data_IF_205526835998
#
_entry.id   IF_205526835998
#
_cell.length_a   1.000
_cell.length_b   1.000
_cell.length_c   1.000
_cell.angle_alpha   90.00
_cell.angle_beta   90.00
_cell.angle_gamma   90.00
#
_symmetry.space_group_name_H-M   'P 1'
#
loop_
_entity.id
_entity.type
_entity.pdbx_description
1 polymer ?
#
# COMPACT_ATOMS: atom_id res chain seq x y z
N UNK A 1 -4.62 30.73 -27.81
CA UNK A 1 -3.88 30.49 -28.60
C UNK A 1 -3.92 30.07 -29.46
N UNK A 2 -3.03 30.66 -30.77
CA UNK A 2 -3.65 30.16 -31.89
C UNK A 2 -2.84 28.90 -32.14
N UNK A 3 -3.86 27.45 -32.60
CA UNK A 3 -2.90 26.15 -33.11
C UNK A 3 -1.70 26.56 -33.69
N UNK A 4 -1.67 27.02 -35.10
CA UNK A 4 -0.45 27.19 -36.02
C UNK A 4 0.99 27.66 -34.82
N UNK A 5 0.62 27.91 -33.43
CA UNK A 5 1.68 28.42 -32.76
C UNK A 5 2.09 27.72 -31.38
N UNK A 6 1.65 26.57 -31.31
CA UNK A 6 1.73 25.53 -30.49
C UNK A 6 2.74 24.74 -30.87
N UNK A 7 3.58 24.62 -29.57
CA UNK A 7 4.47 23.32 -29.89
C UNK A 7 4.41 22.31 -29.52
N UNK A 8 3.93 21.41 -30.71
CA UNK A 8 2.90 19.91 -30.72
C UNK A 8 2.65 19.87 -31.91
N UNK A 9 2.93 18.68 -32.28
CA UNK A 9 1.88 17.35 -32.86
C UNK A 9 0.75 16.21 -32.11
N UNK A 10 -0.13 16.66 -32.63
CA UNK A 10 -0.63 15.39 -32.31
C UNK A 10 -0.29 13.91 -33.17
N UNK A 11 -0.38 12.38 -32.74
CA UNK A 11 0.18 11.59 -33.56
C UNK A 11 -0.87 10.33 -34.03
N UNK A 12 -0.77 9.84 -35.39
CA UNK A 12 -2.10 9.12 -35.91
C UNK A 12 -2.00 7.54 -35.16
N UNK A 13 -0.97 7.60 -34.58
CA UNK A 13 -0.78 6.00 -34.55
C UNK A 13 -0.08 6.18 -33.11
N UNK A 14 -0.78 4.89 -32.50
CA UNK A 14 -0.47 4.86 -31.03
C UNK A 14 0.64 4.37 -30.93
N UNK A 15 1.96 4.34 -29.98
CA UNK A 15 3.08 4.05 -29.76
C UNK A 15 2.93 2.60 -28.94
N UNK A 16 3.64 1.48 -29.59
CA UNK A 16 3.61 0.45 -29.12
C UNK A 16 4.17 -0.08 -27.94
N UNK A 17 4.62 0.97 -26.86
CA UNK A 17 5.24 1.13 -25.67
C UNK A 17 4.19 1.47 -24.61
N UNK A 18 2.93 2.11 -25.45
CA UNK A 18 2.20 2.00 -24.70
C UNK A 18 0.45 1.70 -23.82
N UNK A 19 0.43 0.84 -22.98
CA UNK A 19 0.19 -0.14 -22.68
C UNK A 19 -1.95 0.32 -22.09
N UNK A 20 -1.39 1.44 -21.21
CA UNK A 20 -3.00 2.02 -20.85
C UNK A 20 -3.60 2.82 -21.92
N UNK A 21 -4.94 3.17 -21.84
CA UNK A 21 -5.77 4.29 -22.42
C UNK A 21 -5.26 5.75 -22.30
N UNK A 22 -4.80 6.31 -20.85
CA UNK A 22 -4.60 7.06 -20.50
C UNK A 22 -2.78 7.66 -21.56
N UNK A 23 -2.33 6.58 -21.02
CA UNK A 23 -0.63 6.72 -21.73
C UNK A 23 -0.64 6.80 -22.95
N UNK A 24 -1.25 6.25 -24.39
CA UNK A 24 -1.67 6.29 -24.87
C UNK A 24 -2.26 7.56 -25.89
N UNK A 25 -3.14 8.18 -25.41
CA UNK A 25 -4.13 9.44 -25.40
C UNK A 25 -3.44 10.70 -25.00
N UNK A 26 -2.43 10.53 -24.00
CA UNK A 26 -1.54 11.78 -23.60
C UNK A 26 -0.50 12.12 -24.97
N UNK A 27 -0.04 10.90 -25.00
CA UNK A 27 1.03 10.63 -26.35
C UNK A 27 0.89 10.55 -27.63
N UNK A 28 -0.64 10.55 -28.01
CA UNK A 28 -1.23 10.78 -29.06
C UNK A 28 -1.58 12.41 -29.38
N UNK A 29 -2.32 12.56 -27.94
CA UNK A 29 -2.69 14.09 -28.19
C UNK A 29 -1.23 15.08 -28.14
N UNK A 30 -0.14 14.46 -28.27
CA UNK A 30 0.71 15.38 -27.65
C UNK A 30 0.93 16.24 -26.53
N UNK A 31 0.72 15.73 -25.37
CA UNK A 31 0.33 16.44 -23.83
C UNK A 31 1.60 16.00 -23.12
N UNK A 32 2.17 14.80 -23.50
CA UNK A 32 3.25 14.63 -22.55
C UNK A 32 4.73 14.02 -23.80
N UNK A 33 5.54 13.92 -23.34
CA UNK A 33 6.73 13.28 -24.52
C UNK A 33 7.85 12.43 -23.32
N UNK A 34 7.78 10.94 -23.79
CA UNK A 34 9.07 9.80 -22.90
C UNK A 34 10.28 10.71 -22.91
N UNK A 35 11.06 10.85 -21.89
CA UNK A 35 12.90 11.22 -22.10
C UNK A 35 13.58 10.33 -21.21
N UNK A 36 13.02 9.24 -21.06
CA UNK A 36 13.69 8.23 -20.18
C UNK A 36 12.17 7.25 -19.63
N UNK A 37 12.85 5.98 -19.51
CA UNK A 37 11.91 5.06 -18.73
C UNK A 37 11.54 5.65 -17.71
N UNK A 38 9.94 5.95 -17.12
CA UNK A 38 9.37 6.51 -16.00
C UNK A 38 9.78 8.25 -16.04
N UNK A 39 9.89 8.93 -17.04
CA UNK A 39 10.55 10.55 -17.44
C UNK A 39 9.93 10.95 -18.51
N UNK A 40 9.32 11.88 -18.38
CA UNK A 40 7.86 12.62 -18.65
C UNK A 40 7.86 14.12 -18.83
N UNK A 41 8.85 14.80 -19.88
CA UNK A 41 7.95 15.98 -20.11
C UNK A 41 6.72 16.60 -20.82
N UNK A 42 6.26 17.34 -19.68
CA UNK A 42 5.50 18.07 -19.54
C UNK A 42 5.23 19.17 -21.06
N UNK A 43 4.14 18.38 -22.18
CA UNK A 43 3.84 19.33 -23.54
C UNK A 43 3.15 20.64 -23.31
N UNK A 44 3.03 21.62 -24.01
CA UNK A 44 2.15 22.91 -24.03
C UNK A 44 0.73 22.58 -23.01
N UNK A 45 0.04 21.76 -23.78
CA UNK A 45 -1.49 21.14 -23.19
C UNK A 45 -1.44 20.96 -22.01
N UNK A 46 -0.52 19.48 -21.97
CA UNK A 46 -0.34 18.84 -20.92
C UNK A 46 -0.41 19.37 -19.40
N UNK A 47 1.05 20.60 -19.90
CA UNK A 47 1.25 21.65 -18.86
C UNK A 47 0.10 22.12 -18.26
N UNK A 48 -0.91 22.87 -19.41
CA UNK A 48 -1.84 23.45 -18.67
C UNK A 48 -3.06 22.90 -18.19
N UNK A 49 -3.39 21.63 -18.23
CA UNK A 49 -4.17 21.17 -17.87
C UNK A 49 -3.41 20.47 -16.09
N UNK A 50 -2.24 20.26 -16.18
CA UNK A 50 -0.83 20.23 -15.06
C UNK A 50 -1.75 21.10 -13.84
N UNK A 51 -1.47 22.82 -14.55
CA UNK A 51 -1.54 24.22 -13.83
C UNK A 51 -3.19 23.94 -13.56
N UNK A 52 -3.93 23.59 -13.78
CA UNK A 52 -5.21 23.72 -13.56
C UNK A 52 -5.52 22.59 -12.45
N UNK A 53 -4.86 21.45 -12.33
CA UNK A 53 -4.83 20.67 -11.06
C UNK A 53 -4.31 21.12 -10.20
N UNK A 54 -3.28 21.31 -10.24
CA UNK A 54 -2.22 22.36 -9.20
C UNK A 54 -3.57 23.61 -8.77
N UNK A 55 -3.76 24.30 -9.62
CA UNK A 55 -4.67 25.48 -8.60
C UNK A 55 -5.68 24.96 -7.97
N UNK A 56 -6.40 24.14 -8.33
CA UNK A 56 -7.69 23.33 -7.45
C UNK A 56 -6.62 22.97 -6.31
N UNK A 57 -6.10 22.34 -6.45
CA UNK A 57 -5.59 21.43 -5.04
C UNK A 57 -4.97 22.77 -4.04
N UNK A 58 -4.40 23.19 -4.51
CA UNK A 58 -3.48 24.88 -3.95
C UNK A 58 -5.00 25.38 -3.39
N UNK A 59 -6.08 25.82 -4.27
CA UNK A 59 -7.03 26.39 -3.39
C UNK A 59 -7.75 25.76 -2.31
N UNK A 60 -8.08 24.24 -2.66
CA UNK A 60 -8.51 23.49 -1.02
C UNK A 60 -7.63 23.42 -0.18
N UNK A 61 -6.10 23.47 -0.25
CA UNK A 61 -5.43 23.22 0.59
C UNK A 61 -5.31 24.28 1.68
N UNK A 62 -5.04 25.75 0.98
CA UNK A 62 -5.54 26.77 1.57
C UNK A 62 -6.70 27.15 2.05
N UNK A 63 -7.51 26.45 1.72
CA UNK A 63 -9.01 27.20 2.37
C UNK A 63 -9.31 25.91 3.56
N UNK A 64 -8.56 24.82 3.84
CA UNK A 64 -8.02 24.37 4.85
C UNK A 64 -7.37 24.39 6.02
N UNK A 65 -6.73 25.69 5.68
CA UNK A 65 -5.44 26.15 6.74
C UNK A 65 -4.09 26.18 6.46
N UNK A 66 -3.88 25.43 5.28
CA UNK A 66 -2.70 24.61 4.81
C UNK A 66 -1.48 26.12 4.35
N UNK A 67 -0.45 26.46 4.49
CA UNK A 67 0.57 27.08 4.29
C UNK A 67 1.53 26.24 3.46
N UNK A 68 1.64 26.91 2.32
CA UNK A 68 2.32 26.67 1.42
C UNK A 68 3.96 27.16 1.21
N UNK A 69 4.66 26.03 1.03
CA UNK A 69 6.10 26.32 0.93
C UNK A 69 6.89 25.22 -0.20
N UNK A 70 7.99 25.69 -0.03
CA UNK A 70 8.44 24.74 -1.19
C UNK A 70 10.31 24.50 -0.31
N UNK A 71 10.55 23.06 -0.33
CA UNK A 71 11.56 22.35 0.34
C UNK A 71 12.58 21.38 -0.71
N UNK A 72 13.82 21.48 -0.34
CA UNK A 72 14.89 21.29 -1.99
C UNK A 72 14.49 19.55 -1.88
N UNK A 73 14.58 19.92 -3.26
CA UNK A 73 14.50 18.02 -3.57
C UNK A 73 16.18 16.99 -3.39
N UNK A 74 17.21 18.09 -3.17
CA UNK A 74 18.39 17.30 -3.15
C UNK A 74 18.58 17.70 -1.23
N UNK A 75 18.62 16.32 -0.54
CA UNK A 75 19.04 15.91 0.52
C UNK A 75 20.07 15.47 1.14
N UNK A 76 20.77 15.56 2.12
CA UNK A 76 21.81 15.11 2.90
C UNK A 76 21.75 13.30 3.33
N UNK A 77 21.72 12.43 3.27
CA UNK A 77 21.65 11.36 3.58
C UNK A 77 21.37 11.04 4.93
N UNK A 78 22.48 11.95 5.77
CA UNK A 78 22.43 11.62 7.47
C UNK A 78 20.60 12.09 7.94
N UNK A 79 20.09 12.44 7.53
CA UNK A 79 18.32 12.69 7.93
C UNK A 79 17.64 11.30 7.88
N UNK A 80 18.09 10.75 6.44
CA UNK A 80 17.16 10.11 6.11
C UNK A 80 17.78 8.56 6.92
N UNK A 81 19.29 8.71 7.59
CA UNK A 81 19.80 7.82 7.96
C UNK A 81 19.48 7.67 9.97
N UNK A 82 19.10 8.98 10.35
CA UNK A 82 18.35 9.36 11.58
C UNK A 82 17.48 8.39 11.78
N UNK A 83 16.20 8.57 10.68
CA UNK A 83 14.78 8.13 10.63
C UNK A 83 14.79 6.12 10.50
N UNK A 84 16.49 5.92 9.93
CA UNK A 84 16.63 4.50 9.11
C UNK A 84 15.87 3.76 7.91
N UNK A 85 15.20 5.29 7.34
CA UNK A 85 13.96 5.43 6.46
C UNK A 85 15.65 5.13 4.97
N UNK A 86 16.64 5.29 5.08
CA UNK A 86 17.58 5.30 4.05
C UNK A 86 17.10 3.88 3.80
N UNK A 87 17.38 3.01 4.72
CA UNK A 87 17.78 0.96 4.74
C UNK A 87 16.25 0.90 4.53
N UNK A 88 15.13 1.52 5.04
CA UNK A 88 13.44 1.07 4.83
C UNK A 88 13.37 1.31 3.35
N UNK A 89 13.70 2.33 2.58
CA UNK A 89 13.26 2.57 1.25
C UNK A 89 14.16 1.98 0.52
N UNK A 90 15.57 1.38 0.73
CA UNK A 90 16.48 0.77 -0.02
C UNK A 90 16.95 1.25 -1.41
N UNK A 91 16.68 0.55 -2.35
CA UNK A 91 16.82 0.48 -3.96
C UNK A 91 15.58 1.28 -4.33
N UNK A 92 14.75 1.52 -3.93
CA UNK A 92 13.85 2.67 -4.58
C UNK A 92 14.12 4.11 -3.94
N UNK A 93 15.61 4.59 -3.55
CA UNK A 93 16.13 5.88 -3.05
C UNK A 93 17.08 6.10 -3.77
N UNK A 94 17.03 7.38 -4.44
CA UNK A 94 17.93 7.71 -5.60
C UNK A 94 18.87 8.08 -4.75
N UNK A 95 20.34 7.96 -5.16
CA UNK A 95 21.67 8.41 -3.99
C UNK A 95 22.26 9.07 -4.96
N UNK A 96 23.25 9.78 -4.77
CA UNK A 96 24.64 10.53 -5.65
C UNK A 96 25.28 11.31 -4.56
N UNK A 97 26.90 11.29 -5.11
CA UNK A 97 27.33 12.04 -4.58
C UNK A 97 28.10 13.23 -4.96
N UNK A 98 28.33 14.03 -4.07
CA UNK A 98 28.25 15.48 -4.57
C UNK A 98 30.16 15.35 -5.35
N UNK A 99 30.77 16.45 -5.50
CA UNK A 99 32.15 16.91 -5.98
C UNK A 99 33.16 17.09 -4.39
N UNK A 100 32.84 16.55 -3.40
CA UNK A 100 33.49 16.38 -1.77
C UNK A 100 33.11 15.03 -1.73
N UNK A 101 32.56 14.29 -2.28
CA UNK A 101 32.18 13.14 -2.07
C UNK A 101 30.81 12.72 -0.76
N UNK A 102 30.69 13.50 -0.43
CA UNK A 102 28.92 13.21 0.25
C UNK A 102 27.78 12.96 -0.28
N UNK A 103 27.33 11.50 0.51
CA UNK A 103 26.10 10.69 -0.13
C UNK A 103 25.22 11.93 -0.25
N UNK A 104 24.43 12.28 -1.01
CA UNK A 104 23.25 13.03 -1.06
C UNK A 104 21.89 11.88 -1.63
N UNK A 105 20.47 12.55 -1.38
CA UNK A 105 19.27 11.71 -2.13
C UNK A 105 18.94 13.20 -2.71
N UNK A 106 18.14 12.45 -3.37
CA UNK A 106 16.86 12.81 -4.45
C UNK A 106 15.57 12.55 -3.26
N UNK A 107 14.92 13.60 -3.01
CA UNK A 107 13.41 13.25 -2.15
C UNK A 107 12.68 12.55 -3.02
N UNK A 108 12.27 11.11 -2.36
CA UNK A 108 11.10 10.24 -2.87
C UNK A 108 9.34 10.95 -2.09
N UNK A 109 10.07 12.12 -0.84
CA UNK A 109 8.97 12.50 0.06
C UNK A 109 9.95 13.13 1.03
N UNK A 110 9.49 14.17 2.10
CA UNK A 110 10.06 15.54 2.82
C UNK A 110 9.61 15.12 4.21
N UNK A 111 9.03 14.21 5.24
CA UNK A 111 9.28 13.70 6.05
C UNK A 111 10.47 14.54 6.96
N UNK A 112 11.64 14.18 7.02
CA UNK A 112 12.60 14.56 7.61
C UNK A 112 12.94 15.71 7.45
N UNK A 113 12.64 16.51 6.43
CA UNK A 113 13.40 17.82 5.54
C UNK A 113 12.33 18.73 6.63
N UNK A 114 11.04 18.15 6.87
CA UNK A 114 10.09 19.84 7.15
C UNK A 114 9.78 19.14 8.92
N UNK A 115 10.15 17.81 9.38
CA UNK A 115 10.41 17.62 10.93
C UNK A 115 11.68 18.43 10.94
N UNK A 116 12.71 18.57 10.42
CA UNK A 116 13.82 19.09 11.21
C UNK A 116 13.25 20.68 10.89
N UNK A 117 12.71 21.44 10.02
CA UNK A 117 12.42 22.96 10.10
C UNK A 117 11.81 23.12 11.00
N UNK A 118 10.55 22.10 11.15
CA UNK A 118 9.83 22.47 12.28
C UNK A 118 10.12 22.35 14.11
N UNK A 119 11.49 21.35 14.27
CA UNK A 119 12.26 21.04 15.34
C UNK A 119 12.69 22.54 16.19
N UNK A 120 13.17 23.38 14.99
CA UNK A 120 13.50 24.82 14.95
C UNK A 120 12.60 26.31 15.53
N UNK A 121 11.50 25.81 14.81
CA UNK A 121 10.37 26.61 14.72
C UNK A 121 8.82 26.77 15.97
N UNK A 122 9.30 25.38 16.07
CA UNK A 122 7.81 25.14 16.96
C UNK A 122 8.77 24.83 18.22
N UNK A 123 8.54 25.58 19.63
CA UNK A 123 8.61 25.04 20.79
C UNK A 123 7.93 25.15 22.36
N UNK A 124 6.26 25.80 21.36
CA UNK A 124 5.35 25.42 22.75
C UNK A 124 3.75 25.12 22.05
N UNK A 125 2.78 24.41 22.79
CA UNK A 125 1.90 23.74 22.39
C UNK A 125 0.99 25.21 21.61
N UNK A 126 1.53 26.36 22.06
CA UNK A 126 0.78 27.11 21.33
C UNK A 126 0.79 27.68 19.89
N UNK A 127 2.23 27.48 19.42
CA UNK A 127 2.72 27.26 17.96
C UNK A 127 1.88 26.22 17.29
N UNK A 128 1.03 25.10 17.41
CA UNK A 128 0.25 24.52 17.08
C UNK A 128 -0.99 24.42 16.77
N UNK A 129 -1.87 23.92 15.78
CA UNK A 129 -1.46 23.10 14.87
C UNK A 129 -0.68 23.82 14.01
N UNK A 130 -0.06 22.82 12.94
CA UNK A 130 0.47 23.66 11.92
C UNK A 130 0.67 22.70 10.95
N UNK A 131 -0.05 22.96 9.77
CA UNK A 131 -0.39 22.78 8.31
C UNK A 131 0.35 23.09 7.54
N UNK A 132 1.74 22.45 6.92
CA UNK A 132 2.38 23.05 6.10
C UNK A 132 2.50 21.97 4.34
N UNK A 133 2.50 22.48 3.46
CA UNK A 133 2.85 21.99 2.09
C UNK A 133 3.61 22.27 1.03
N UNK A 134 3.86 21.64 0.44
CA UNK A 134 4.32 21.97 -1.11
C UNK A 134 3.96 21.50 -2.47
N UNK A 135 4.18 21.69 -3.34
CA UNK A 135 3.84 20.95 -4.77
C UNK A 135 5.35 21.02 -5.45
N UNK A 136 5.90 19.65 -5.20
CA UNK A 136 7.57 19.80 -5.25
C UNK A 136 7.54 18.22 -6.54
N UNK A 137 8.80 18.38 -7.08
CA UNK A 137 9.01 17.18 -7.87
C UNK A 137 9.89 16.24 -6.84
N UNK A 138 9.33 14.71 -7.31
CA UNK A 138 9.86 13.59 -6.35
C UNK A 138 10.67 12.92 -7.16
N UNK A 139 11.66 12.07 -6.58
CA UNK A 139 12.11 10.97 -7.28
C UNK A 139 12.00 9.68 -6.43
N UNK A 140 11.32 8.95 -7.40
CA UNK A 140 11.74 7.29 -6.58
C UNK A 140 12.28 6.21 -7.74
N UNK A 141 13.33 5.30 -7.41
CA UNK A 141 13.54 4.93 -8.52
C UNK A 141 13.18 3.61 -8.69
N UNK A 142 11.66 3.97 -9.28
CA UNK A 142 11.04 2.64 -9.62
C UNK A 142 11.74 1.49 -10.73
N UNK A 143 12.14 0.56 -10.21
CA UNK A 143 12.24 -0.56 -11.00
C UNK A 143 11.66 -1.01 -12.30
N UNK A 144 10.26 -0.55 -12.34
CA UNK A 144 9.46 -1.14 -13.16
C UNK A 144 8.50 0.60 -13.88
N UNK A 145 8.59 1.17 -13.93
CA UNK A 145 7.94 2.43 -14.67
C UNK A 145 7.00 1.60 -15.66
N UNK A 146 5.33 2.07 -15.38
CA UNK A 146 4.39 1.63 -16.38
C UNK A 146 3.24 2.38 -16.46
N UNK A 147 2.39 2.61 -17.09
CA UNK A 147 1.26 3.07 -17.37
C UNK A 147 0.98 4.77 -17.89
N UNK A 148 2.35 4.54 -17.87
CA UNK A 148 2.36 6.41 -18.45
C UNK A 148 2.65 7.15 -16.97
N UNK A 149 1.57 8.09 -17.14
CA UNK A 149 2.12 8.87 -15.68
C UNK A 149 1.81 8.34 -14.56
N UNK A 150 1.08 6.98 -14.19
CA UNK A 150 0.60 6.53 -13.32
C UNK A 150 1.27 5.90 -12.14
N UNK A 151 2.74 5.43 -12.87
CA UNK A 151 3.92 4.95 -12.03
C UNK A 151 5.17 5.34 -13.27
N UNK A 152 5.85 5.83 -12.34
CA UNK A 152 6.90 6.78 -12.71
C UNK A 152 8.11 7.20 -11.77
N UNK A 153 9.07 7.64 -12.29
CA UNK A 153 10.61 7.60 -11.41
C UNK A 153 10.67 9.35 -11.01
N UNK A 154 10.20 10.12 -11.72
CA UNK A 154 9.89 11.75 -11.62
C UNK A 154 8.63 12.01 -11.71
N UNK A 155 8.03 12.52 -10.65
CA UNK A 155 6.99 13.62 -10.77
C UNK A 155 6.47 14.47 -9.84
N UNK A 156 5.54 15.06 -10.19
CA UNK A 156 5.37 16.23 -9.33
C UNK A 156 4.04 15.57 -8.39
N UNK A 157 4.38 15.98 -6.85
CA UNK A 157 3.28 15.68 -5.63
C UNK A 157 3.38 16.54 -4.98
N UNK A 158 1.98 16.94 -4.74
CA UNK A 158 1.43 17.40 -3.15
C UNK A 158 1.67 16.92 -2.31
N UNK A 159 2.44 17.35 -1.24
CA UNK A 159 2.64 16.37 -0.01
C UNK A 159 2.40 17.68 1.14
N UNK A 160 1.48 17.53 2.24
CA UNK A 160 1.12 18.11 3.25
C UNK A 160 1.67 17.45 4.66
N UNK A 161 2.02 18.10 5.14
CA UNK A 161 2.53 17.61 6.95
C UNK A 161 1.69 18.60 7.74
N UNK A 162 0.73 17.55 8.64
CA UNK A 162 0.80 18.19 10.20
C UNK A 162 1.54 17.86 11.24
N UNK A 163 0.94 19.00 11.74
CA UNK A 163 1.93 19.03 13.30
C UNK A 163 1.08 19.39 14.71
N UNK A 164 0.92 18.51 15.14
CA UNK A 164 -0.15 18.62 16.18
C UNK A 164 0.41 18.32 17.79
N UNK A 165 -0.57 18.79 18.88
CA UNK A 165 -0.02 18.87 20.17
C UNK A 165 -0.38 17.61 20.63
N UNK A 166 -1.67 16.56 20.41
CA UNK A 166 -2.19 14.92 20.58
C UNK A 166 -2.90 14.17 19.45
N UNK A 167 -2.87 13.07 19.48
CA UNK A 167 -3.68 12.49 19.02
C UNK A 167 -5.64 13.37 18.34
N UNK A 168 -5.79 13.71 19.42
CA UNK A 168 -7.37 14.35 18.84
C UNK A 168 -6.71 16.01 17.84
N UNK A 169 -6.31 16.68 18.23
CA UNK A 169 -5.61 17.51 17.12
C UNK A 169 -5.19 16.52 15.42
N UNK A 170 -4.56 15.32 15.86
CA UNK A 170 -4.50 14.99 14.70
C UNK A 170 -5.23 14.34 14.45
N UNK A 171 -6.71 14.14 14.72
CA UNK A 171 -8.00 13.95 14.41
C UNK A 171 -8.35 15.01 13.42
N UNK A 172 -8.80 15.85 14.06
CA UNK A 172 -9.09 17.25 13.52
C UNK A 172 -8.30 17.49 12.08
N UNK A 173 -6.79 17.59 12.22
CA UNK A 173 -5.85 17.82 10.71
C UNK A 173 -6.41 16.62 9.86
N UNK A 174 -6.48 15.76 10.09
CA UNK A 174 -6.58 14.63 9.07
C UNK A 174 -8.10 14.35 8.63
N UNK A 175 -8.86 14.91 9.38
CA UNK A 175 -10.24 15.11 8.90
C UNK A 175 -10.46 16.15 7.69
N UNK A 176 -9.64 17.38 8.37
CA UNK A 176 -9.87 18.73 7.47
C UNK A 176 -9.02 18.29 6.10
N UNK A 177 -7.70 17.20 6.17
CA UNK A 177 -7.12 16.60 4.59
C UNK A 177 -8.22 15.82 4.04
N UNK A 178 -8.67 14.81 4.68
CA UNK A 178 -10.06 14.07 3.95
C UNK A 178 -10.98 14.91 3.45
N UNK A 179 -12.01 15.42 4.35
CA UNK A 179 -12.36 16.75 3.10
C UNK A 179 -12.25 17.65 1.99
N UNK A 180 -10.81 18.22 2.51
CA UNK A 180 -9.87 18.88 1.14
C UNK A 180 -10.22 18.20 -0.10
N UNK A 181 -9.74 16.88 0.13
CA UNK A 181 -9.42 15.74 -1.20
C UNK A 181 -10.80 15.15 -1.89
N UNK A 182 -11.54 14.91 -0.90
CA UNK A 182 -13.02 15.06 -1.75
C UNK A 182 -13.59 15.90 -2.38
N UNK A 183 -12.95 17.39 -2.26
CA UNK A 183 -13.32 18.33 -2.75
C UNK A 183 -12.42 18.30 -3.60
N UNK A 184 -11.40 18.23 -3.99
CA UNK A 184 -10.27 18.05 -5.06
C UNK A 184 -10.92 17.20 -5.75
N UNK A 185 -11.19 15.83 -5.26
CA UNK A 185 -11.73 15.28 -6.53
C UNK A 185 -12.79 15.19 -7.20
N UNK A 186 -13.65 15.81 -6.45
CA UNK A 186 -14.90 16.26 -7.05
C UNK A 186 -14.67 17.36 -7.87
N UNK A 187 -14.41 18.29 -7.78
CA UNK A 187 -13.73 19.66 -8.58
C UNK A 187 -13.23 19.15 -9.85
N UNK A 188 -12.40 18.00 -9.88
CA UNK A 188 -11.66 17.00 -10.99
C UNK A 188 -12.71 16.44 -11.69
N UNK A 189 -13.66 16.32 -10.94
CA UNK A 189 -14.91 15.22 -11.69
C UNK A 189 -14.51 14.32 -11.24
N UNK A 190 -13.77 13.48 -10.67
CA UNK A 190 -13.14 12.35 -10.08
C UNK A 190 -14.34 11.01 -9.32
N UNK A 191 -14.65 10.35 -10.03
CA UNK A 191 -15.31 9.40 -8.60
C UNK A 191 -14.38 8.84 -7.67
N UNK A 192 -13.73 9.29 -7.17
CA UNK A 192 -12.84 8.62 -6.00
C UNK A 192 -13.74 8.05 -4.84
N UNK A 193 -13.64 7.30 -4.17
CA UNK A 193 -13.39 5.89 -3.36
C UNK A 193 -12.52 5.78 -2.13
N UNK A 194 -12.57 6.28 -0.97
CA UNK A 194 -12.00 6.53 -0.10
C UNK A 194 -12.10 4.90 1.17
N UNK A 195 -10.97 4.60 0.99
CA UNK A 195 -10.60 3.40 1.15
C UNK A 195 -9.38 2.95 2.73
N UNK A 196 -9.83 1.92 3.08
CA UNK A 196 -8.74 1.96 4.50
C UNK A 196 -7.67 1.37 3.39
N UNK A 197 -6.40 1.70 4.66
CA UNK A 197 -4.83 1.24 3.74
C UNK A 197 -3.94 0.17 4.60
N UNK A 198 -3.08 -0.41 4.20
CA UNK A 198 -1.81 -0.51 5.19
C UNK A 198 -1.20 0.86 5.43
N UNK A 199 -0.40 0.92 6.40
CA UNK A 199 0.74 2.04 6.73
C UNK A 199 2.11 2.41 5.85
N UNK A 200 2.28 1.18 5.63
CA UNK A 200 3.74 0.89 4.99
C UNK A 200 4.74 0.89 5.41
N UNK A 201 6.21 1.61 4.83
CA UNK A 201 7.12 2.17 5.22
C UNK A 201 7.10 3.40 5.92
N UNK A 202 6.11 3.99 5.76
CA UNK A 202 5.94 5.56 6.14
C UNK A 202 5.58 5.33 7.09
N UNK A 203 5.11 4.09 8.30
CA UNK A 203 4.28 3.66 9.42
C UNK A 203 3.61 4.73 9.57
N UNK A 204 2.68 4.19 10.60
CA UNK A 204 1.50 4.80 11.60
C UNK A 204 0.39 3.82 11.65
N UNK A 205 -0.86 4.31 12.60
CA UNK A 205 -2.09 3.67 13.06
C UNK A 205 -3.29 3.47 12.30
N UNK A 206 -3.61 4.79 11.70
CA UNK A 206 -4.64 5.01 10.32
C UNK A 206 -4.58 5.70 9.36
N UNK A 207 -4.49 4.81 8.17
CA UNK A 207 -4.06 5.29 6.67
C UNK A 207 -5.14 4.69 5.58
N UNK A 208 -5.27 5.61 4.70
CA UNK A 208 -6.73 5.77 3.93
C UNK A 208 -6.01 6.18 2.66
N UNK A 209 -6.58 5.66 1.59
CA UNK A 209 -6.13 5.89 0.14
C UNK A 209 -7.15 6.45 -0.43
N UNK A 210 -7.40 7.08 -1.10
CA UNK A 210 -8.32 7.63 -2.57
C UNK A 210 -8.24 6.74 -3.79
N UNK A 211 -8.80 5.51 -4.21
CA UNK A 211 -8.63 5.04 -5.26
C UNK A 211 -9.85 5.50 -6.24
N UNK A 212 -9.25 5.74 -7.46
CA UNK A 212 -9.74 5.54 -8.93
C UNK A 212 -10.83 4.25 -9.30
N UNK A 213 -11.95 3.62 -9.48
CA UNK A 213 -12.23 2.20 -10.11
C UNK A 213 -11.93 2.66 -11.04
N UNK A 214 -11.10 1.39 -11.86
CA UNK A 214 -10.53 1.66 -13.44
C UNK A 214 -9.80 -0.05 -13.74
N UNK A 215 -10.35 -0.69 -15.05
CA UNK A 215 -10.02 -1.75 -15.22
C UNK A 215 -8.44 -2.33 -15.19
N UNK A 216 -7.73 -1.23 -15.37
CA UNK A 216 -6.03 -1.28 -15.64
C UNK A 216 -5.44 -0.60 -14.41
N UNK A 217 -5.98 -0.80 -13.18
CA UNK A 217 -5.76 -0.11 -11.84
C UNK A 217 -4.42 -1.30 -11.27
N UNK A 218 -3.70 -0.99 -11.06
CA UNK A 218 -2.84 -1.73 -10.07
C UNK A 218 -3.01 -1.93 -8.93
N UNK A 219 -3.99 -1.68 -8.35
CA UNK A 219 -4.13 -1.98 -6.79
C UNK A 219 -5.50 -2.86 -6.80
N UNK A 220 -5.48 -4.09 -5.94
CA UNK A 220 -6.35 -4.38 -5.55
C UNK A 220 -7.78 -3.53 -4.38
N UNK A 221 -8.97 -3.50 -4.58
CA UNK A 221 -9.98 -3.06 -4.34
C UNK A 221 -10.84 -3.42 -3.73
N UNK A 222 -10.87 -4.16 -2.10
CA UNK A 222 -12.16 -4.94 -1.93
C UNK A 222 -13.39 -3.79 -1.26
N UNK A 223 -14.58 -4.26 -1.66
CA UNK A 223 -15.79 -3.35 -1.51
C UNK A 223 -16.81 -3.85 -1.31
N UNK A 224 -17.93 -3.57 -0.19
CA UNK A 224 -18.92 -3.81 0.15
C UNK A 224 -20.21 -3.33 -0.37
N UNK A 225 -20.78 -4.32 -1.45
CA UNK A 225 -22.28 -3.17 -2.03
C UNK A 225 -22.83 -2.92 -0.98
N UNK A 226 -23.09 -3.68 0.38
CA UNK A 226 -24.43 -3.59 1.28
C UNK A 226 -24.09 -2.12 1.93
N UNK A 227 -22.97 -1.97 2.08
CA UNK A 227 -22.63 -0.87 3.31
C UNK A 227 -21.33 0.15 2.65
N UNK A 228 -20.64 1.12 3.34
CA UNK A 228 -19.74 1.57 2.97
C UNK A 228 -18.02 1.07 3.24
N UNK A 229 -17.97 -0.27 3.62
CA UNK A 229 -16.80 -1.20 3.43
C UNK A 229 -15.96 -1.06 2.52
N UNK A 230 -14.56 -0.20 2.24
CA UNK A 230 -13.61 -0.64 1.05
C UNK A 230 -12.70 -0.29 1.88
N UNK A 231 -11.58 -1.20 1.03
CA UNK A 231 -10.06 -1.56 1.78
C UNK A 231 -9.29 -1.35 1.37
N UNK A 232 -8.25 -1.52 0.15
CA UNK A 232 -7.00 -2.36 -0.20
C UNK A 232 -6.92 -3.55 -0.10
N UNK A 233 -6.86 -4.45 -0.75
CA UNK A 233 -6.68 -6.22 -0.67
C UNK A 233 -5.42 -6.37 0.63
N UNK A 234 -4.38 -5.17 0.17
CA UNK A 234 -3.52 -6.06 1.22
C UNK A 234 -3.72 -5.70 2.62
N UNK A 235 -4.80 -4.85 3.35
CA UNK A 235 -5.42 -4.27 4.53
C UNK A 235 -7.33 -5.25 4.73
N UNK A 236 -7.71 -5.39 4.25
CA UNK A 236 -9.16 -5.74 3.68
C UNK A 236 -9.26 -7.07 4.93
N UNK A 237 -10.24 -7.41 5.50
CA UNK A 237 -10.32 -8.24 6.56
C UNK A 237 -12.00 -8.90 6.37
N UNK A 238 -12.13 -9.85 5.96
CA UNK A 238 -13.06 -10.85 5.45
C UNK A 238 -13.53 -11.76 6.79
N UNK A 239 -14.67 -12.08 6.48
CA UNK A 239 -16.06 -12.70 7.52
C UNK A 239 -15.64 -14.16 6.75
N UNK A 240 -14.69 -15.29 7.20
CA UNK A 240 -14.10 -16.59 6.53
C UNK A 240 -15.77 -17.71 7.31
N UNK A 241 -16.31 -18.41 6.53
CA UNK A 241 -16.86 -19.43 6.04
C UNK A 241 -16.57 -20.37 7.27
N UNK A 242 -17.45 -21.06 8.57
CA UNK A 242 -17.22 -22.14 9.20
C UNK A 242 -17.66 -23.18 8.78
N UNK A 243 -16.45 -24.38 8.70
CA UNK A 243 -16.28 -24.89 8.51
C UNK A 243 -17.10 -26.39 9.37
N UNK A 244 -18.08 -26.88 8.76
CA UNK A 244 -19.50 -27.28 9.63
C UNK A 244 -18.81 -28.36 11.14
N UNK A 245 -20.42 -27.97 11.65
CA UNK A 245 -20.08 -28.45 13.39
C UNK A 245 -19.84 -30.17 13.49
N UNK A 246 -18.61 -30.58 13.67
CA UNK A 246 -18.90 -32.03 13.45
C UNK A 246 -17.79 -32.35 14.85
N UNK A 247 -17.96 -33.93 15.15
CA UNK A 247 -17.04 -34.21 16.44
C UNK A 247 -15.55 -34.11 15.81
N UNK A 248 -15.30 -33.94 16.89
CA UNK A 248 -13.46 -34.20 16.40
C UNK A 248 -13.52 -35.75 16.60
N UNK A 249 -12.64 -35.71 15.37
CA UNK A 249 -12.27 -37.41 15.27
C UNK A 249 -10.38 -37.72 15.49
N UNK A 250 -10.40 -38.86 15.54
CA UNK A 250 -8.86 -39.21 16.11
C UNK A 250 -7.57 -38.91 14.73
N UNK A 251 -6.67 -38.79 14.93
CA UNK A 251 -6.10 -38.15 13.38
C UNK A 251 -5.76 -39.67 12.75
N UNK A 252 -5.63 -39.73 11.67
CA UNK A 252 -5.34 -41.03 10.37
C UNK A 252 -4.39 -40.24 9.79
N UNK A 253 -3.26 -41.26 9.48
CA UNK A 253 -2.14 -41.28 8.45
C UNK A 253 -2.83 -41.89 7.19
N UNK A 254 -2.47 -41.12 6.25
CA UNK A 254 -3.14 -41.33 4.67
C UNK A 254 -2.07 -41.06 3.61
N UNK A 255 -1.79 -42.51 3.31
CA UNK A 255 -1.05 -42.11 2.02
C UNK A 255 -1.72 -41.08 0.68
N UNK A 256 -0.69 -40.24 0.26
CA UNK A 256 -0.69 -39.45 -0.54
C UNK A 256 0.24 -39.19 -1.93
N UNK A 257 0.12 -40.35 -2.19
CA UNK A 257 1.96 -40.60 -3.43
C UNK A 257 1.64 -39.35 -4.54
N UNK A 258 2.60 -38.20 -4.69
CA UNK A 258 2.72 -37.33 -5.46
C UNK A 258 2.20 -36.37 -5.45
N UNK A 259 1.25 -36.14 -3.99
CA UNK A 259 -0.10 -35.14 -4.27
C UNK A 259 0.61 -34.27 -2.91
N UNK A 260 0.55 -32.72 -4.07
CA UNK A 260 1.60 -32.04 -3.31
C UNK A 260 1.11 -30.68 -3.15
N UNK A 261 -0.31 -30.53 -3.58
CA UNK A 261 -0.96 -28.79 -3.74
C UNK A 261 -2.10 -28.98 -3.12
N UNK A 262 -2.82 -28.41 -2.42
CA UNK A 262 -4.56 -28.34 -2.07
C UNK A 262 -5.37 -28.96 -3.28
N UNK A 263 -5.03 -28.41 -4.57
CA UNK A 263 -5.81 -28.90 -5.51
C UNK A 263 -5.92 -30.47 -5.99
N UNK A 264 -4.85 -30.71 -5.43
CA UNK A 264 -3.97 -32.50 -5.32
C UNK A 264 -4.57 -33.40 -4.28
N UNK A 265 -4.47 -32.80 -3.21
CA UNK A 265 -5.11 -33.49 -1.82
C UNK A 265 -6.50 -33.66 -1.51
N UNK A 266 -6.94 -32.41 -2.16
CA UNK A 266 -8.51 -32.05 -2.34
C UNK A 266 -9.43 -32.75 -3.02
N UNK A 267 -8.51 -33.32 -4.24
CA UNK A 267 -9.57 -34.09 -5.19
C UNK A 267 -9.60 -35.34 -4.71
N UNK A 268 -7.89 -36.02 -4.33
CA UNK A 268 -7.41 -37.36 -4.19
C UNK A 268 -8.03 -38.13 -3.17
N UNK A 269 -8.41 -37.01 -2.18
CA UNK A 269 -9.20 -37.73 -0.65
C UNK A 269 -10.66 -37.84 -0.55
N UNK A 270 -11.32 -36.98 -2.10
CA UNK A 270 -12.39 -35.83 -2.45
C UNK A 270 -13.06 -35.20 -0.98
N UNK A 271 -12.06 -34.09 -0.32
CA UNK A 271 -12.20 -33.74 0.98
C UNK A 271 -12.45 -31.83 -0.43
N UNK A 272 -13.31 -31.32 0.51
CA UNK A 272 -13.35 -29.40 0.20
C UNK A 272 -12.03 -28.75 0.61
N UNK A 273 -11.49 -27.84 -0.56
CA UNK A 273 -10.44 -27.25 0.19
C UNK A 273 -10.73 -26.31 1.29
N UNK A 274 -11.63 -25.91 1.83
CA UNK A 274 -11.92 -25.91 3.12
C UNK A 274 -12.00 -26.60 4.30
N UNK A 275 -11.58 -27.96 4.08
CA UNK A 275 -11.25 -28.97 5.05
C UNK A 275 -9.77 -29.94 5.03
N UNK A 276 -8.86 -28.24 4.43
CA UNK A 276 -7.64 -28.89 4.09
C UNK A 276 -6.62 -27.72 4.74
N UNK A 277 -5.82 -27.91 5.41
CA UNK A 277 -4.63 -26.94 5.56
C UNK A 277 -3.26 -27.27 5.10
N UNK A 278 -3.24 -25.76 4.33
CA UNK A 278 -1.87 -25.34 3.92
C UNK A 278 -1.08 -24.58 4.97
N UNK A 279 0.30 -25.38 4.70
CA UNK A 279 1.49 -24.58 4.86
C UNK A 279 2.37 -23.66 3.83
N UNK A 280 2.89 -22.82 4.61
CA UNK A 280 3.55 -21.97 3.75
C UNK A 280 4.73 -21.37 4.52
N UNK A 281 5.56 -21.18 3.75
CA UNK A 281 7.17 -20.58 4.40
C UNK A 281 7.42 -19.56 4.18
N UNK A 282 7.98 -18.84 5.21
CA UNK A 282 8.51 -17.20 4.87
C UNK A 282 9.56 -16.89 5.69
N UNK A 283 10.93 -16.33 4.77
CA UNK A 283 11.88 -15.54 6.09
C UNK A 283 11.42 -14.29 6.19
N UNK A 284 11.42 -14.38 7.58
CA UNK A 284 10.78 -13.16 8.29
C UNK A 284 12.65 -12.52 8.91
N UNK A 285 13.23 -11.30 8.99
CA UNK A 285 14.81 -10.72 9.25
C UNK A 285 15.49 -12.36 9.34
N UNK A 286 15.46 -13.14 8.38
CA UNK A 286 16.37 -13.75 8.12
C UNK A 286 15.94 -15.31 9.25
N UNK A 287 14.94 -15.26 10.03
CA UNK A 287 14.79 -16.59 10.58
C UNK A 287 13.19 -17.30 9.50
N UNK A 288 13.36 -18.32 9.37
CA UNK A 288 12.22 -19.16 9.07
C UNK A 288 10.94 -19.08 10.07
N UNK A 289 9.56 -18.97 9.29
CA UNK A 289 8.59 -18.50 9.84
C UNK A 289 7.55 -19.48 8.98
N UNK A 290 7.05 -20.36 10.14
CA UNK A 290 5.56 -21.79 9.28
C UNK A 290 4.14 -20.82 9.48
N UNK A 291 4.01 -20.64 8.39
CA UNK A 291 2.59 -20.24 8.22
C UNK A 291 1.57 -20.97 7.63
N UNK A 292 0.60 -21.19 8.92
CA UNK A 292 -0.47 -22.41 8.88
C UNK A 292 -1.84 -21.36 8.40
N UNK A 293 -2.30 -21.61 7.54
CA UNK A 293 -4.01 -20.99 6.96
C UNK A 293 -4.66 -22.37 6.54
N UNK A 294 -6.07 -22.19 6.39
CA UNK A 294 -7.28 -23.12 5.45
C UNK A 294 -7.06 -23.23 4.54
N UNK A 295 -6.55 -24.72 3.63
CA UNK A 295 -5.89 -24.79 1.78
C UNK A 295 -7.23 -24.03 1.15
N UNK A 296 -8.06 -23.62 1.46
CA UNK A 296 -8.78 -22.46 -0.11
C UNK A 296 -8.72 -21.05 0.39
N UNK A 297 -7.94 -21.03 1.18
CA UNK A 297 -7.56 -19.22 1.53
C UNK A 297 -5.74 -19.19 1.30
N UNK A 298 -5.45 -17.89 0.71
CA UNK A 298 -4.07 -17.37 1.03
C UNK A 298 -3.45 -16.04 1.94
N UNK A 299 -2.40 -16.68 1.77
CA UNK A 299 -1.79 -15.70 2.92
C UNK A 299 -0.88 -14.05 2.41
N UNK A 300 -1.61 -13.07 3.15
CA UNK A 300 -1.37 -12.07 3.16
C UNK A 300 -0.43 -11.53 3.54
N UNK A 301 0.91 -11.33 2.93
CA UNK A 301 2.38 -10.74 3.05
C UNK A 301 2.39 -9.70 3.72
N UNK A 302 1.15 -8.57 3.21
CA UNK A 302 1.21 -7.08 4.20
C UNK A 302 0.90 -8.11 5.59
N UNK A 303 -0.11 -8.44 5.76
CA UNK A 303 -0.67 -8.89 7.11
C UNK A 303 0.31 -9.57 8.29
N UNK A 304 1.09 -10.69 7.69
CA UNK A 304 2.04 -11.53 8.33
C UNK A 304 3.61 -10.06 8.89
N UNK A 305 4.05 -9.42 7.72
CA UNK A 305 4.78 -9.00 8.22
C UNK A 305 4.52 -7.83 9.08
N UNK A 306 3.32 -7.45 9.27
CA UNK A 306 2.95 -6.33 10.03
C UNK A 306 2.56 -7.29 11.67
N UNK A 307 2.24 -8.42 11.54
CA UNK A 307 2.36 -8.80 12.68
C UNK A 307 3.81 -9.78 13.16
N UNK A 308 4.05 -9.71 12.50
CA UNK A 308 5.75 -10.28 12.93
C UNK A 308 6.65 -9.39 13.03
N UNK A 309 6.36 -7.42 13.02
CA UNK A 309 7.40 -6.73 12.96
C UNK A 309 8.55 -6.83 12.45
N UNK A 310 8.54 -7.37 11.46
CA UNK A 310 9.90 -7.66 10.49
C UNK A 310 10.04 -6.65 9.34
N UNK A 311 11.34 -6.42 9.01
CA UNK A 311 11.54 -5.15 8.28
C UNK A 311 11.53 -5.94 6.53
N UNK A 312 12.27 -7.20 6.59
CA UNK A 312 12.37 -8.31 5.00
C UNK A 312 11.01 -9.16 6.02
N UNK A 313 10.49 -9.76 4.96
CA UNK A 313 9.66 -10.72 4.75
C UNK A 313 9.69 -11.43 3.40
N UNK A 314 9.91 -12.75 2.88
CA UNK A 314 9.98 -12.85 1.57
C UNK A 314 9.59 -14.38 1.85
N UNK A 315 8.89 -14.89 1.00
CA UNK A 315 8.39 -16.71 0.75
C UNK A 315 10.29 -17.38 0.55
N UNK A 316 10.14 -18.10 1.68
CA UNK A 316 11.56 -19.33 1.76
C UNK A 316 11.54 -19.62 0.27
N UNK A 317 12.70 -20.07 0.10
CA UNK A 317 13.17 -21.12 -0.92
C UNK A 317 13.20 -22.21 -0.36
N UNK A 318 13.60 -23.12 -1.75
CA UNK A 318 13.41 -24.90 -0.92
C UNK A 318 14.38 -24.83 -0.36
N UNK A 319 15.64 -24.50 -1.04
CA UNK A 319 16.88 -24.83 0.13
C UNK A 319 16.96 -24.40 1.43
N UNK A 320 15.85 -23.29 2.09
CA UNK A 320 15.65 -22.63 3.40
C UNK A 320 14.57 -23.31 3.89
N UNK A 321 13.78 -23.73 3.06
CA UNK A 321 12.61 -24.67 3.70
C UNK A 321 13.60 -26.28 3.70
N UNK A 322 14.27 -26.80 3.45
CA UNK A 322 15.18 -28.28 3.56
C UNK A 322 15.75 -28.13 4.76
N UNK A 323 16.78 -26.89 4.75
CA UNK A 323 17.69 -26.50 5.76
C UNK A 323 17.04 -26.52 7.54
N UNK A 324 15.54 -26.32 6.77
CA UNK A 324 14.91 -26.29 8.19
C UNK A 324 14.41 -27.39 8.85
N UNK A 325 14.46 -28.45 8.01
CA UNK A 325 14.21 -29.59 8.17
C UNK A 325 12.66 -30.15 7.74
N UNK A 326 11.74 -28.96 6.97
CA UNK A 326 10.43 -29.17 6.81
C UNK A 326 10.43 -30.27 4.98
N UNK A 327 9.84 -30.89 4.98
CA UNK A 327 8.71 -31.54 3.69
C UNK A 327 8.01 -30.47 3.20
N UNK A 328 8.46 -29.95 2.02
CA UNK A 328 7.58 -28.85 1.44
C UNK A 328 6.37 -29.89 0.74
N UNK A 329 4.95 -29.29 0.83
CA UNK A 329 4.13 -30.51 0.00
C UNK A 329 3.56 -31.21 1.04
N UNK A 330 4.29 -31.52 2.04
CA UNK A 330 4.04 -32.47 2.83
C UNK A 330 3.78 -32.41 4.81
N UNK A 331 4.12 -30.96 4.66
CA UNK A 331 4.49 -30.21 5.89
C UNK A 331 3.03 -29.83 6.89
N UNK A 332 3.24 -29.99 8.10
CA UNK A 332 2.64 -29.68 9.13
C UNK A 332 3.44 -29.16 10.75
N UNK A 333 2.55 -28.13 11.33
CA UNK A 333 3.48 -27.92 12.39
C UNK A 333 3.25 -28.99 13.73
N UNK A 334 2.96 -30.61 13.29
CA UNK A 334 2.90 -31.27 14.09
C UNK A 334 4.34 -31.73 14.62
N UNK A 335 4.74 -31.24 15.40
CA UNK A 335 5.93 -32.11 16.00
C UNK A 335 7.36 -31.20 15.74
N UNK A 336 6.77 -30.24 14.68
CA UNK A 336 7.62 -29.08 14.87
C UNK A 336 8.23 -28.42 15.83
N UNK A 337 9.69 -28.00 16.20
CA UNK A 337 10.33 -27.79 17.18
C UNK A 337 11.43 -26.74 16.43
N UNK A 338 10.95 -25.32 17.57
CA UNK A 338 12.50 -24.29 17.17
C UNK A 338 12.05 -23.48 15.85
N UNK A 339 11.01 -23.54 15.20
CA UNK A 339 10.43 -22.52 14.11
C UNK A 339 8.94 -21.82 14.97
N UNK A 340 8.92 -20.87 14.47
CA UNK A 340 8.11 -19.65 14.97
C UNK A 340 6.81 -20.42 13.93
N UNK A 341 5.64 -20.49 14.91
CA UNK A 341 4.34 -21.14 13.84
C UNK A 341 3.63 -19.95 14.27
N UNK A 342 2.97 -19.14 12.49
CA UNK A 342 2.10 -18.53 12.78
C UNK A 342 1.07 -19.39 12.22
N UNK A 343 -0.61 -18.97 12.95
CA UNK A 343 -1.68 -19.36 12.33
C UNK A 343 -2.94 -18.58 11.65
N UNK A 344 -3.30 -18.95 11.19
CA UNK A 344 -4.43 -17.75 10.24
C UNK A 344 -5.55 -18.16 11.64
N UNK A 345 -6.67 -17.40 11.75
CA UNK A 345 -7.84 -17.68 12.68
C UNK A 345 -8.42 -18.32 11.54
N UNK A 346 -8.42 -18.73 10.64
CA UNK A 346 -9.61 -19.96 9.82
C UNK A 346 -9.56 -20.75 10.52
N UNK A 347 -8.13 -21.78 11.01
CA UNK A 347 -7.95 -22.53 11.54
C UNK A 347 -8.92 -23.26 12.79
N UNK A 348 -8.95 -21.85 13.73
CA UNK A 348 -10.27 -21.95 14.67
C UNK A 348 -11.66 -22.43 13.73
N UNK A 349 -12.19 -21.62 13.29
CA UNK A 349 -13.07 -22.06 12.56
C UNK A 349 -13.86 -22.96 11.88
N UNK A 350 -13.18 -24.28 12.14
CA UNK A 350 -13.49 -25.73 11.39
C UNK A 350 -12.66 -26.73 11.98
N UNK A 351 -12.87 -27.80 12.08
CA UNK A 351 -12.42 -29.15 12.70
C UNK A 351 -11.73 -30.31 12.06
N UNK A 352 -11.20 -31.44 12.13
CA UNK A 352 -10.95 -32.41 11.01
C UNK A 352 -10.57 -31.79 9.73
N UNK A 353 -9.23 -30.99 10.19
CA UNK A 353 -8.61 -30.93 8.48
C UNK A 353 -7.83 -32.08 8.22
N UNK A 354 -7.63 -32.26 7.09
CA UNK A 354 -6.09 -32.78 6.49
C UNK A 354 -4.97 -31.77 6.25
N UNK A 355 -4.18 -32.24 6.99
CA UNK A 355 -2.50 -31.16 6.61
C UNK A 355 -1.19 -32.52 6.64
N UNK A 356 -0.16 -32.03 5.89
CA UNK A 356 0.62 -32.63 5.83
C UNK A 356 1.07 -33.62 6.99
N UNK A 357 1.54 -35.15 6.85
CA UNK A 357 2.25 -35.86 7.32
C UNK A 357 3.95 -35.29 7.85
N UNK A 358 4.10 -34.60 7.35
CA UNK A 358 5.90 -34.40 7.88
C UNK A 358 6.68 -35.70 7.41
N UNK A 359 5.93 -35.83 5.86
CA UNK A 359 6.71 -37.31 5.49
C UNK A 359 6.39 -37.74 4.28
N UNK A 360 7.35 -37.81 3.13
CA UNK A 360 6.84 -37.43 1.92
C UNK A 360 5.93 -38.98 1.48
N UNK A 361 4.54 -38.23 0.39
CA UNK A 361 3.17 -38.80 0.19
C UNK A 361 2.74 -39.27 1.61
N UNK A 362 2.58 -38.71 2.70
CA UNK A 362 1.79 -38.78 3.88
C UNK A 362 1.24 -37.48 4.19
N UNK A 363 -0.27 -37.86 3.95
CA UNK A 363 -0.98 -36.47 5.17
C UNK A 363 -2.16 -37.41 6.17
N UNK A 364 -2.33 -36.47 7.23
CA UNK A 364 -3.31 -36.75 8.43
C UNK A 364 -4.32 -36.41 7.89
N UNK A 365 -5.67 -37.26 8.24
CA UNK A 365 -6.68 -36.57 8.24
C UNK A 365 -7.25 -36.76 9.91
N UNK A 366 -8.28 -35.31 10.10
CA UNK A 366 -8.33 -35.24 10.99
C UNK A 366 -7.94 -34.47 12.21
N UNK A 367 -7.28 -33.21 11.50
CA UNK A 367 -6.13 -32.37 12.13
C UNK A 367 -6.99 -31.64 13.02
N UNK A 368 -6.99 -31.07 14.25
CA UNK A 368 -7.65 -30.16 15.08
C UNK A 368 -6.55 -29.59 15.86
N UNK A 369 -7.50 -28.45 15.35
CA UNK A 369 -6.36 -26.88 16.85
C UNK A 369 -7.37 -27.15 17.76
N UNK A 370 -6.78 -27.08 18.97
CA UNK A 370 -5.21 -26.71 19.16
C UNK A 370 -5.02 -28.23 19.74
N UNK A 371 -5.62 -29.42 19.78
CA UNK A 371 -5.26 -31.00 20.39
C UNK A 371 -4.35 -31.11 19.53
N UNK A 372 -4.10 -31.38 18.47
CA UNK A 372 -2.75 -31.84 17.14
C UNK A 372 -1.73 -30.92 16.93
N UNK A 373 -1.84 -29.72 17.12
CA UNK A 373 -0.65 -28.94 17.32
C UNK A 373 -1.19 -27.07 17.32
N UNK A 374 -0.05 -26.82 18.14
CA UNK A 374 0.14 -25.29 18.85
C UNK A 374 0.79 -24.61 17.84
N UNK A 375 -0.33 -23.17 17.28
CA UNK A 375 0.80 -22.04 16.85
C UNK A 375 1.17 -20.88 17.97
N UNK A 376 2.36 -20.25 17.86
CA UNK A 376 2.73 -18.77 18.81
C UNK A 376 1.91 -17.47 18.46
N UNK A 377 1.14 -17.59 17.73
CA UNK A 377 0.68 -16.43 17.53
C UNK A 377 -0.56 -17.43 16.31
N UNK A 378 -1.79 -16.68 16.61
CA UNK A 378 -3.34 -16.75 15.71
C UNK A 378 -3.90 -15.70 15.46
N UNK A 379 -3.95 -15.57 14.35
CA UNK A 379 -4.44 -13.45 14.00
C UNK A 379 -4.83 -13.92 12.25
N UNK A 380 -5.22 -12.81 12.09
CA UNK A 380 -6.01 -12.41 10.73
C UNK A 380 -4.65 -12.44 9.50
N UNK A 381 -4.43 -13.12 8.99
CA UNK A 381 -3.18 -13.55 7.68
C UNK A 381 -3.79 -13.83 6.35
N UNK A 382 -5.11 -13.88 6.45
CA UNK A 382 -5.75 -14.16 5.10
C UNK A 382 -5.49 -12.88 4.33
N UNK A 383 -5.71 -13.55 2.64
CA UNK A 383 -6.04 -12.34 1.78
C UNK A 383 -7.42 -12.38 1.85
N UNK A 384 -8.33 -11.23 1.14
CA UNK A 384 -9.79 -11.25 1.66
C UNK A 384 -9.88 -11.53 -0.01
N UNK A 385 -11.45 -12.75 0.11
CA UNK A 385 -11.55 -12.84 -1.83
C UNK A 385 -12.83 -11.83 -2.31
N UNK A 386 -13.09 -11.73 -3.60
CA UNK A 386 -14.48 -11.56 -3.82
C UNK A 386 -15.55 -13.09 -3.30
N UNK A 387 -16.69 -12.04 -2.96
CA UNK A 387 -17.51 -13.05 -2.44
C UNK A 387 -17.34 -13.56 -1.32
N UNK A 388 -16.33 -13.34 -0.62
CA UNK A 388 -16.49 -13.44 1.17
C UNK A 388 -17.22 -12.77 1.75
N UNK A 389 -17.57 -13.15 3.04
CA UNK A 389 -18.31 -12.19 4.04
C UNK A 389 -17.95 -10.74 4.75
N UNK A 390 -18.77 -9.88 4.16
CA UNK A 390 -18.07 -8.66 4.90
C UNK A 390 -18.18 -8.28 6.64
N UNK A 391 -16.95 -7.89 7.34
CA UNK A 391 -17.04 -7.62 8.42
C UNK A 391 -18.08 -6.80 9.04
N UNK A 392 -18.51 -5.83 8.19
CA UNK A 392 -19.51 -4.76 8.90
C UNK A 392 -21.05 -5.00 8.64
N UNK A 393 -21.50 -5.95 8.25
CA UNK A 393 -22.56 -6.39 7.46
C UNK A 393 -23.08 -7.76 6.85
N UNK A 394 -24.19 -7.79 6.77
CA UNK A 394 -24.55 -9.33 6.23
C UNK A 394 -24.06 -9.28 5.09
N UNK A 395 -23.47 -8.64 3.92
CA UNK A 395 -23.28 -8.36 2.42
C UNK A 395 -22.24 -9.52 1.87
N UNK A 396 -21.64 -9.32 1.03
CA UNK A 396 -20.11 -10.07 0.37
C UNK A 396 -19.74 -8.54 -0.22
N UNK A 397 -18.16 -9.37 -0.34
CA UNK A 397 -17.13 -8.63 -0.55
C UNK A 397 -17.14 -8.52 -2.44
N UNK A 398 -17.10 -7.84 -2.67
CA UNK A 398 -16.44 -7.56 -4.35
C UNK A 398 -14.67 -6.94 -4.46
N UNK A 399 -14.57 -7.67 -4.96
CA UNK A 399 -13.31 -7.20 -5.32
C UNK A 399 -13.10 -6.29 -6.47
N UNK A 400 -12.44 -5.52 -7.01
CA UNK A 400 -12.05 -4.39 -7.92
C UNK A 400 -10.82 -3.71 -7.80
N UNK A 401 -10.51 -3.16 -9.62
CA UNK A 401 -9.08 -2.49 -9.49
C UNK A 401 -9.11 -1.36 -9.10
N UNK A 402 -8.43 -0.78 -8.62
CA UNK A 402 -8.08 0.55 -8.29
C UNK A 402 -6.79 1.62 -8.75
N UNK A 403 -6.84 2.53 -9.38
CA UNK A 403 -5.40 3.62 -9.15
C UNK A 403 -5.89 4.80 -8.03
N UNK A 404 -4.38 4.36 -7.06
CA UNK A 404 -4.32 5.06 -5.99
C UNK A 404 -3.91 6.79 -6.11
N UNK A 405 -4.83 7.39 -6.18
CA UNK A 405 -4.94 9.02 -6.59
C UNK A 405 -4.55 9.43 -5.47
N UNK A 406 -4.47 9.49 -4.15
CA UNK A 406 -3.85 9.81 -3.22
C UNK A 406 -4.00 9.41 -1.66
N UNK A 407 -3.00 9.59 -0.74
CA UNK A 407 -2.96 8.89 0.19
C UNK A 407 -2.84 9.86 1.76
N UNK A 408 -3.41 9.02 2.76
CA UNK A 408 -3.73 10.41 4.15
C UNK A 408 -3.13 9.19 4.95
N UNK A 409 -2.13 9.92 5.83
CA UNK A 409 -1.63 8.71 7.05
C UNK A 409 -1.33 9.67 8.38
N UNK A 410 -2.05 8.84 9.42
CA UNK A 410 -1.14 9.12 11.26
C UNK A 410 0.01 8.96 11.33
N UNK A 411 0.88 9.65 10.86
CA UNK A 411 2.22 9.02 11.15
C UNK A 411 2.56 8.72 12.65
N UNK A 412 2.01 9.81 13.98
CA UNK A 412 2.19 9.99 15.34
C UNK A 412 3.39 10.43 15.62
N UNK A 413 4.32 9.85 16.44
CA UNK A 413 5.32 10.26 17.11
C UNK A 413 6.85 9.86 16.18
N UNK A 414 6.42 8.73 15.46
CA UNK A 414 7.86 7.97 15.06
C UNK A 414 8.90 8.83 14.30
N UNK A 415 8.58 9.93 13.51
CA UNK A 415 9.56 11.03 12.66
C UNK A 415 9.99 12.07 14.08
N UNK A 416 8.98 13.07 15.24
CA UNK A 416 9.30 13.73 15.74
C UNK A 416 10.15 12.89 16.82
N UNK A 417 10.19 11.81 17.39
CA UNK A 417 10.85 11.21 18.29
C UNK A 417 12.36 11.27 17.90
N UNK A 418 12.38 10.69 16.40
CA UNK A 418 13.54 9.37 15.87
C UNK A 418 14.27 11.74 15.16
N UNK A 419 13.70 12.82 15.64
CA UNK A 419 14.71 13.67 15.06
C UNK A 419 14.57 14.72 16.46
N UNK A 420 14.03 14.50 17.00
CA UNK A 420 14.49 15.35 17.99
C UNK A 420 13.15 16.06 18.26
N UNK A 421 11.83 16.53 17.31
CA UNK A 421 11.03 17.66 16.94
C UNK A 421 9.99 17.82 18.02
N UNK A 422 10.58 18.33 19.18
CA UNK A 422 9.46 18.56 20.60
C UNK A 422 8.98 19.96 20.92
N UNK A 423 7.70 19.72 21.62
CA UNK A 423 7.22 21.45 22.44
C UNK A 423 7.32 21.00 23.69
N UNK A 424 6.91 21.95 24.17
CA UNK A 424 6.86 22.24 25.40
C UNK A 424 5.07 22.67 26.21
N UNK A 425 4.46 21.62 26.38
CA UNK A 425 3.59 21.39 26.30
C UNK A 425 2.53 22.57 27.96
N UNK A 426 1.13 22.28 28.30
CA UNK A 426 0.98 23.22 29.40
C UNK A 426 1.19 23.48 30.86
N UNK A 427 2.05 21.79 30.93
CA UNK A 427 2.05 21.52 32.24
C UNK A 427 3.87 21.71 32.30
N UNK A 428 4.47 22.23 31.25
CA UNK A 428 6.13 22.62 31.09
C UNK A 428 6.55 21.38 30.73
N UNK A 429 6.09 20.36 30.23
CA UNK A 429 6.92 19.19 29.79
C UNK A 429 6.94 18.72 28.28
N UNK A 430 8.07 18.41 28.07
CA UNK A 430 9.01 18.62 26.50
C UNK A 430 7.98 16.72 25.99
N UNK A 431 7.58 17.36 25.26
CA UNK A 431 6.57 15.76 24.70
C UNK A 431 6.95 16.10 22.88
N UNK A 432 7.29 15.22 22.25
CA UNK A 432 7.32 14.71 20.79
C UNK A 432 5.82 15.67 19.61
N UNK A 433 5.75 16.33 18.67
CA UNK A 433 4.92 16.51 17.96
C UNK A 433 4.44 15.44 17.66
N UNK A 434 3.36 15.48 17.55
CA UNK A 434 2.34 14.49 16.68
C UNK A 434 1.87 14.54 15.16
N UNK A 435 2.64 13.67 14.25
CA UNK A 435 2.32 13.93 12.96
C UNK A 435 1.22 13.37 12.21
N UNK A 436 0.77 13.44 10.87
CA UNK A 436 0.23 13.48 9.87
C UNK A 436 0.98 14.18 8.82
N UNK A 437 0.85 12.80 7.59
CA UNK A 437 1.17 13.33 5.92
C UNK A 437 0.36 13.08 4.96
N UNK A 438 0.44 13.54 3.82
CA UNK A 438 -1.00 13.54 3.15
C UNK A 438 -0.48 14.05 1.49
N UNK A 439 -0.58 12.86 0.89
CA UNK A 439 0.10 12.95 -0.84
C UNK A 439 -0.71 12.98 -1.51
N UNK A 440 -0.86 13.49 -2.64
CA UNK A 440 -1.52 13.55 -4.44
C UNK A 440 -0.39 13.58 -5.75
N UNK A 441 -0.43 12.70 -6.27
CA UNK A 441 0.23 13.17 -7.22
C UNK A 441 0.00 13.38 -8.67
N UNK A 442 0.32 15.30 -8.89
CA UNK A 442 -0.47 15.59 -9.96
C UNK A 442 -0.31 15.10 -11.26
N UNK A 443 0.61 14.31 -11.51
CA UNK A 443 0.77 13.69 -13.09
C UNK A 443 -0.32 12.51 -12.72
N UNK A 444 -0.09 11.37 -12.06
CA UNK A 444 -0.86 10.00 -11.85
C UNK A 444 -2.60 10.71 -11.78
N UNK A 445 -2.63 12.41 -11.07
CA UNK A 445 -4.15 12.68 -10.75
C UNK A 445 -4.91 13.11 -12.34
N UNK A 446 -3.89 13.39 -13.05
CA UNK A 446 -4.14 13.84 -14.44
C UNK A 446 -4.16 12.60 -15.61
N UNK A 447 -3.37 11.53 -15.37
CA UNK A 447 -3.95 10.36 -16.03
C UNK A 447 -4.87 9.86 -15.79
N UNK A 448 -5.12 9.62 -14.06
CA UNK A 448 -6.49 9.18 -13.69
C UNK A 448 -7.67 9.90 -14.62
N UNK A 449 -7.62 11.41 -14.58
CA UNK A 449 -8.90 12.01 -15.57
C UNK A 449 -9.23 11.59 -16.49
N UNK A 450 -7.95 11.58 -17.63
CA UNK A 450 -7.62 10.45 -19.04
C UNK A 450 -8.35 9.16 -18.61
N UNK A 451 -7.80 8.61 -17.90
CA UNK A 451 -8.47 6.88 -18.01
C UNK A 451 -10.02 6.89 -17.51
N UNK A 452 -10.51 8.03 -16.55
CA UNK A 452 -11.95 7.57 -16.64
C UNK A 452 -13.03 8.37 -17.57
N UNK A 453 -12.16 9.67 -18.13
CA UNK A 453 -12.80 10.27 -19.09
C UNK A 453 -12.64 10.08 -21.02
N UNK A 454 -12.37 8.99 -21.46
CA UNK A 454 -12.29 8.85 -22.61
C UNK A 454 -12.90 7.90 -23.69
N UNK A 455 -13.20 7.94 -24.94
CA UNK A 455 -13.69 7.22 -25.56
C UNK A 455 -13.16 6.70 -26.78
N UNK A 456 -12.92 6.05 -28.03
CA UNK A 456 -12.75 5.45 -29.09
C UNK A 456 -12.03 7.08 -30.07
N UNK A 457 -12.50 8.08 -29.44
CA UNK A 457 -12.40 9.58 -30.45
C UNK A 457 -11.22 10.18 -29.39
N UNK A 458 -10.75 10.02 -28.58
CA UNK A 458 -10.10 10.54 -27.49
C UNK A 458 -10.47 10.98 -25.81
N UNK A 459 -9.97 12.07 -25.52
CA UNK A 459 -9.77 12.70 -24.16
C UNK A 459 -11.16 13.51 -24.14
N UNK A 460 -11.68 13.45 -22.88
CA UNK A 460 -13.21 13.97 -22.67
C UNK A 460 -12.90 15.24 -21.86
N UNK A 461 -12.38 15.99 -21.28
CA UNK A 461 -11.62 16.57 -19.99
C UNK A 461 -12.99 17.16 -19.50
N UNK A 462 -13.16 17.00 -18.14
CA UNK A 462 -14.27 17.91 -17.47
C UNK A 462 -13.62 19.27 -17.69
N UNK A 463 -14.99 20.13 -17.51
CA UNK A 463 -14.74 21.44 -17.70
C UNK A 463 -13.13 22.62 -17.44
N UNK A 464 -13.13 22.01 -15.91
CA UNK A 464 -12.73 22.41 -14.40
C UNK A 464 -10.75 22.37 -15.19
N UNK A 465 -10.91 21.34 -15.70
CA UNK A 465 -9.20 20.80 -15.79
C UNK A 465 -8.79 20.67 -17.38
N UNK A 466 -9.81 21.05 -18.56
CA UNK A 466 -9.67 21.52 -19.90
C UNK A 466 -8.29 22.52 -20.04
N UNK A 467 -7.66 21.86 -21.24
CA UNK A 467 -6.24 23.40 -21.68
C UNK A 467 -6.39 24.23 -22.13
#
# INVERSE_FOLDING_TARGET
>A
MRLSQIFGKTQREIPSEADTPSHQLLLRAGMIMQVAAGVYSYMPLGWRVLKKIENIIREEMDDAGGQELTMPVLQPVELWQQTGRDQAFGKGLFTLHDRRERTLVLGPTHEEVLTQMVSHHVQSYRDLPKLLYQIQTKFRDEPRPRGGLIRVREFIMKDLYSFDVDEDGLDVSYQKMVQAYKNIYERCALPALFVEADSGAIGGKDSHEFMLIADNGEDGVICCDSCRYAANAEKAVSVKKKVGPEKPLSPEEVATPGMKTIEDVSSFLNVPKDHTLKAVFYVADGQVVFAMIRGDLDVNEVKLQRLLKCTDLHMAAEEEVSQAGIAAGYASPMGLKGIKIVADDSVTEGINFVAGGNKPDVHIKNVNYPRDFKADIVADIAQARDGDGCPRCNGKLKWMQGIEIGHVFKLGTFLSNALGANFIDEKGDSKPIIMGCYGIGLGRLLAAVVEHYHDDKGIIWPLSVAP
#
